data_IF_833457853934
#
_entry.id   IF_833457853934
#
_cell.length_a   1.000
_cell.length_b   1.000
_cell.length_c   1.000
_cell.angle_alpha   90.00
_cell.angle_beta   90.00
_cell.angle_gamma   90.00
#
_symmetry.space_group_name_H-M   'P 1'
#
loop_
_entity.id
_entity.type
_entity.pdbx_description
1 polymer ?
#
# COMPACT_ATOMS: atom_id res chain seq x y z
N UNK A 1 -9.90 44.02 55.78
CA UNK A 1 -9.99 42.91 54.89
C UNK A 1 -8.71 41.96 54.38
N UNK A 2 -8.63 41.04 55.25
CA UNK A 2 -7.47 40.41 54.77
C UNK A 2 -7.70 39.52 53.84
N UNK A 3 -6.35 39.72 52.73
CA UNK A 3 -6.33 38.88 51.55
C UNK A 3 -6.00 37.79 51.83
N UNK A 4 -6.93 36.66 51.24
CA UNK A 4 -6.92 34.97 51.11
C UNK A 4 -7.35 34.95 49.77
N UNK A 5 -6.06 35.08 49.10
CA UNK A 5 -5.64 34.77 47.76
C UNK A 5 -4.64 33.39 47.61
N UNK A 6 -4.95 32.53 48.78
CA UNK A 6 -4.40 31.51 49.09
C UNK A 6 -4.63 30.22 47.91
N UNK A 7 -3.54 29.83 47.08
CA UNK A 7 -3.56 28.42 46.85
C UNK A 7 -4.70 27.48 46.03
N UNK A 8 -5.59 27.80 45.45
CA UNK A 8 -6.07 26.84 44.62
C UNK A 8 -5.05 26.39 43.64
N UNK A 9 -4.57 25.61 44.23
CA UNK A 9 -3.83 24.36 43.15
C UNK A 9 -5.16 23.56 42.57
N UNK A 10 -4.96 23.48 41.62
CA UNK A 10 -5.58 22.24 40.47
C UNK A 10 -6.03 21.03 40.60
N UNK A 11 -7.11 20.52 41.36
CA UNK A 11 -6.90 18.85 41.93
C UNK A 11 -6.48 18.08 41.17
N UNK A 12 -5.18 17.22 41.17
CA UNK A 12 -4.47 16.57 40.62
C UNK A 12 -5.14 15.58 39.64
N UNK A 13 -6.31 15.00 39.60
CA UNK A 13 -7.20 14.70 39.03
C UNK A 13 -7.16 15.50 37.55
N UNK A 14 -7.54 16.71 37.75
CA UNK A 14 -8.13 17.88 36.26
C UNK A 14 -6.37 18.28 35.76
N UNK A 15 -5.10 17.85 36.13
CA UNK A 15 -3.63 18.14 35.64
C UNK A 15 -3.32 16.74 35.53
N UNK A 16 -4.33 15.58 35.70
CA UNK A 16 -3.72 14.49 34.75
C UNK A 16 -5.19 14.06 33.71
N UNK A 17 -6.28 14.52 33.72
CA UNK A 17 -7.13 14.99 32.87
C UNK A 17 -6.70 15.49 31.72
N UNK A 18 -6.08 16.66 31.85
CA UNK A 18 -5.63 17.56 30.83
C UNK A 18 -3.82 16.93 29.82
N UNK A 19 -3.60 15.73 30.98
CA UNK A 19 -1.98 15.02 30.12
C UNK A 19 -2.80 14.54 29.23
N UNK A 20 -3.81 13.81 29.72
CA UNK A 20 -4.61 12.77 28.74
C UNK A 20 -4.78 13.42 27.98
N UNK A 21 -6.04 14.29 27.81
CA UNK A 21 -6.29 14.68 26.66
C UNK A 21 -5.44 15.29 25.60
N UNK A 22 -4.47 16.21 25.89
CA UNK A 22 -3.03 16.10 25.17
C UNK A 22 -2.58 15.52 24.53
N UNK A 23 -2.25 14.07 25.07
CA UNK A 23 -2.15 12.66 24.58
C UNK A 23 -2.50 12.36 23.62
N UNK A 24 -3.83 12.25 23.94
CA UNK A 24 -5.05 12.01 23.32
C UNK A 24 -4.98 12.35 21.44
N UNK A 25 -5.04 13.93 21.78
CA UNK A 25 -5.16 14.91 20.90
C UNK A 25 -3.33 14.61 19.89
N UNK A 26 -2.49 14.52 20.32
CA UNK A 26 -1.42 14.14 20.14
C UNK A 26 -1.61 12.81 19.31
N UNK A 27 -1.52 11.84 19.45
CA UNK A 27 -2.08 10.34 19.23
C UNK A 27 -2.81 10.34 17.90
N UNK A 28 -4.00 11.45 17.94
CA UNK A 28 -4.75 11.74 16.62
C UNK A 28 -4.32 12.29 15.96
N UNK A 29 -3.56 13.07 15.94
CA UNK A 29 -2.74 14.12 15.00
C UNK A 29 -1.63 13.40 14.46
N UNK A 30 -0.76 12.47 15.13
CA UNK A 30 0.00 11.05 14.53
C UNK A 30 -0.65 10.12 13.55
N UNK A 31 -2.14 9.61 14.40
CA UNK A 31 -2.71 8.82 13.42
C UNK A 31 -3.61 9.10 11.85
N UNK A 32 -3.75 10.56 11.74
CA UNK A 32 -4.39 11.78 10.89
C UNK A 32 -2.95 11.55 9.96
N UNK A 33 -1.68 12.05 10.52
CA UNK A 33 -0.96 12.29 9.65
C UNK A 33 -0.02 11.22 8.71
N UNK A 34 -0.31 9.62 9.56
CA UNK A 34 -0.02 8.24 9.01
C UNK A 34 -1.03 7.97 8.09
N UNK A 35 -2.38 8.10 8.42
CA UNK A 35 -3.72 8.14 6.84
C UNK A 35 -3.31 8.90 5.78
N UNK A 36 -2.76 10.20 6.58
CA UNK A 36 -2.38 10.72 4.95
C UNK A 36 -1.24 10.33 4.08
N UNK A 37 -0.29 10.02 4.82
CA UNK A 37 0.70 9.39 4.08
C UNK A 37 0.53 8.16 3.34
N UNK A 38 -0.10 7.63 4.21
CA UNK A 38 -0.79 6.13 3.16
C UNK A 38 -1.41 6.87 2.54
N UNK A 39 -2.56 7.15 2.41
CA UNK A 39 -3.02 7.67 1.05
C UNK A 39 -2.07 8.11 0.32
N UNK A 40 -1.72 8.99 0.55
CA UNK A 40 -0.41 9.87 -0.62
C UNK A 40 0.53 8.35 -1.52
N UNK A 41 0.82 7.54 -0.71
CA UNK A 41 1.48 6.19 -1.40
C UNK A 41 0.77 5.28 -2.01
N UNK A 42 -0.74 5.25 -1.45
CA UNK A 42 -1.83 4.80 -2.22
C UNK A 42 -1.93 5.46 -3.55
N UNK A 43 -2.17 6.71 -3.99
CA UNK A 43 -1.98 7.26 -4.35
C UNK A 43 -1.50 7.41 -6.07
N UNK A 44 -0.04 6.98 -5.79
CA UNK A 44 1.22 7.37 -6.29
C UNK A 44 1.52 6.01 -7.04
N UNK A 45 1.03 4.99 -6.32
CA UNK A 45 0.95 3.07 -6.16
C UNK A 45 -0.59 3.19 -7.58
N UNK A 46 -1.37 3.81 -7.38
CA UNK A 46 -2.57 3.70 -8.36
C UNK A 46 -2.39 4.60 -9.58
N UNK A 47 -1.30 5.88 -9.76
CA UNK A 47 -0.96 6.42 -11.08
C UNK A 47 0.22 5.46 -11.44
N UNK A 48 1.18 4.72 -11.10
CA UNK A 48 1.86 3.91 -11.65
C UNK A 48 1.09 2.64 -12.52
N UNK A 49 0.20 2.72 -11.34
CA UNK A 49 -0.78 1.67 -12.40
C UNK A 49 -1.46 1.92 -13.42
N UNK A 50 -2.01 2.71 -13.53
CA UNK A 50 -2.19 3.76 -15.04
C UNK A 50 -1.57 3.41 -15.97
N UNK A 51 -0.26 3.97 -15.53
CA UNK A 51 1.02 3.97 -16.41
C UNK A 51 1.10 2.68 -17.60
N UNK A 52 1.57 1.82 -16.01
CA UNK A 52 1.74 0.58 -16.68
C UNK A 52 0.81 -0.33 -17.36
N UNK A 53 -0.82 -0.16 -17.14
CA UNK A 53 -1.83 -0.17 -18.06
C UNK A 53 -1.85 0.00 -19.26
N UNK A 54 -1.19 1.20 -19.27
CA UNK A 54 -1.59 2.18 -20.87
C UNK A 54 -0.18 1.70 -21.12
N UNK A 55 0.96 1.28 -21.15
CA UNK A 55 1.59 0.57 -21.28
C UNK A 55 1.75 -0.84 -22.17
N UNK A 56 1.02 -1.83 -21.02
CA UNK A 56 0.66 -3.04 -21.17
C UNK A 56 -0.01 -3.45 -22.68
N UNK A 57 -1.40 -2.46 -22.26
CA UNK A 57 -2.88 -2.98 -23.21
C UNK A 57 -2.90 -3.00 -24.78
N UNK A 58 -1.43 -1.65 -25.35
CA UNK A 58 -1.52 -1.86 -26.37
C UNK A 58 0.02 -2.98 -27.18
N UNK A 59 0.87 -3.64 -26.01
CA UNK A 59 1.95 -4.48 -26.69
C UNK A 59 1.09 -5.53 -26.80
N UNK A 60 2.12 -6.52 -27.93
CA UNK A 60 1.79 -7.36 -28.84
C UNK A 60 1.62 -8.73 -28.17
N UNK A 61 0.42 -9.39 -28.44
CA UNK A 61 0.03 -10.51 -27.93
C UNK A 61 1.07 -11.91 -27.17
N UNK A 62 2.35 -11.70 -27.99
CA UNK A 62 3.27 -12.47 -27.60
C UNK A 62 4.13 -11.97 -26.25
N UNK A 63 4.45 -10.47 -26.84
CA UNK A 63 5.61 -10.03 -25.74
C UNK A 63 4.16 -10.07 -24.41
N UNK A 64 2.68 -10.01 -24.35
CA UNK A 64 2.00 -9.56 -23.67
C UNK A 64 2.53 -11.49 -22.58
N UNK A 65 2.44 -12.44 -23.57
CA UNK A 65 2.27 -13.76 -22.86
C UNK A 65 3.85 -14.06 -22.76
N UNK A 66 4.99 -13.42 -23.09
CA UNK A 66 5.95 -13.55 -22.37
C UNK A 66 6.28 -12.86 -21.31
N UNK A 67 5.98 -12.24 -20.89
CA UNK A 67 5.27 -11.17 -19.50
C UNK A 67 4.97 -11.98 -18.73
N UNK A 68 3.75 -12.92 -18.85
CA UNK A 68 2.79 -13.84 -17.88
C UNK A 68 3.89 -15.07 -18.23
N UNK A 69 4.67 -15.82 -18.78
CA UNK A 69 5.50 -16.63 -18.62
C UNK A 69 6.49 -16.56 -17.19
N UNK A 70 6.80 -15.57 -17.93
CA UNK A 70 8.23 -14.73 -16.93
C UNK A 70 7.46 -14.29 -15.11
N UNK A 71 6.42 -13.85 -15.77
CA UNK A 71 5.95 -13.28 -14.02
C UNK A 71 5.53 -14.94 -13.47
N UNK A 72 5.38 -16.20 -14.24
CA UNK A 72 5.17 -17.38 -13.60
C UNK A 72 6.19 -18.10 -12.93
N UNK A 73 7.31 -17.80 -13.75
CA UNK A 73 8.24 -18.56 -13.61
C UNK A 73 9.03 -18.13 -12.12
N UNK A 74 8.76 -16.23 -12.22
CA UNK A 74 9.79 -15.70 -11.44
C UNK A 74 8.66 -15.69 -9.59
N UNK A 75 7.38 -16.30 -9.54
CA UNK A 75 6.72 -16.59 -8.71
C UNK A 75 7.76 -17.67 -7.46
N UNK A 76 7.67 -17.34 -6.23
CA UNK A 76 7.60 -18.63 -5.25
C UNK A 76 6.57 -19.72 -5.60
N UNK A 77 7.38 -20.55 -5.13
CA UNK A 77 7.14 -22.08 -5.26
C UNK A 77 5.33 -22.36 -4.21
N UNK A 78 4.90 -21.52 -3.59
CA UNK A 78 4.18 -21.48 -2.90
C UNK A 78 2.86 -20.47 -2.94
N UNK A 79 3.17 -19.85 -4.47
CA UNK A 79 2.54 -18.60 -4.94
C UNK A 79 1.96 -19.62 -6.39
N UNK A 80 3.09 -20.56 -7.41
CA UNK A 80 2.79 -21.18 -7.93
C UNK A 80 2.12 -22.43 -7.81
N UNK A 81 1.81 -22.99 -6.74
CA UNK A 81 1.09 -24.27 -6.44
C UNK A 81 -0.20 -23.56 -5.96
N UNK A 82 -0.52 -22.54 -5.30
CA UNK A 82 -1.51 -21.66 -5.39
C UNK A 82 -2.19 -21.78 -7.09
N UNK A 83 -1.46 -20.87 -7.64
CA UNK A 83 -2.26 -20.77 -8.83
C UNK A 83 -2.40 -22.31 -9.82
N UNK A 84 -2.24 -23.10 -9.69
CA UNK A 84 -2.26 -24.71 -10.34
C UNK A 84 -3.88 -25.11 -9.69
N UNK A 85 -3.52 -24.86 -7.86
CA UNK A 85 -5.16 -25.12 -7.42
C UNK A 85 -5.93 -24.08 -8.15
N UNK A 86 -5.95 -23.00 -8.28
CA UNK A 86 -7.06 -22.28 -8.56
C UNK A 86 -7.29 -22.74 -10.40
N UNK A 87 -5.94 -23.04 -11.08
CA UNK A 87 -6.61 -24.09 -12.55
C UNK A 87 -7.49 -25.17 -12.59
N UNK A 88 -7.55 -25.27 -11.10
CA UNK A 88 -8.09 -26.83 -11.45
C UNK A 88 -9.60 -26.74 -10.73
N UNK A 89 -9.83 -25.58 -9.72
CA UNK A 89 -10.98 -24.96 -9.30
C UNK A 89 -11.64 -23.93 -9.80
N UNK A 90 -11.27 -23.10 -10.92
CA UNK A 90 -11.77 -22.09 -11.18
C UNK A 90 -11.85 -21.01 -10.87
N UNK A 91 -11.57 -20.85 -9.50
CA UNK A 91 -11.61 -19.52 -8.72
C UNK A 91 -10.23 -18.67 -8.66
N UNK A 92 -10.31 -17.44 -8.81
CA UNK A 92 -8.88 -16.99 -8.41
C UNK A 92 -9.41 -15.89 -7.66
N UNK A 93 -8.54 -16.26 -6.41
CA UNK A 93 -8.54 -15.17 -5.07
C UNK A 93 -7.99 -13.81 -5.57
N UNK A 94 -9.03 -12.82 -4.48
CA UNK A 94 -8.71 -11.25 -4.78
C UNK A 94 -7.31 -10.90 -4.92
N UNK A 95 -6.60 -12.02 -3.80
CA UNK A 95 -4.73 -11.46 -3.26
C UNK A 95 -4.08 -11.92 -4.57
N UNK A 96 -4.21 -13.05 -4.95
CA UNK A 96 -3.67 -13.61 -5.79
C UNK A 96 -3.32 -12.91 -7.56
N UNK A 97 -4.21 -12.08 -7.93
CA UNK A 97 -4.80 -11.12 -8.92
C UNK A 97 -3.90 -10.00 -8.42
N UNK A 98 -3.84 -9.54 -7.08
CA UNK A 98 -2.92 -8.29 -6.93
C UNK A 98 -1.47 -9.11 -6.88
N UNK A 99 -1.33 -10.48 -6.47
CA UNK A 99 0.67 -10.39 -6.02
C UNK A 99 0.82 -10.48 -8.02
N UNK A 100 -0.25 -11.03 -8.65
CA UNK A 100 0.17 -11.46 -10.24
C UNK A 100 0.20 -9.95 -10.84
N UNK A 101 -0.73 -9.16 -10.87
CA UNK A 101 -0.27 -7.33 -10.90
C UNK A 101 1.02 -6.67 -10.85
N UNK A 102 1.15 -7.29 -9.16
CA UNK A 102 2.41 -6.59 -8.97
C UNK A 102 3.96 -6.71 -9.58
N UNK A 103 3.84 -8.44 -9.55
CA UNK A 103 4.95 -9.36 -10.39
C UNK A 103 4.84 -9.02 -11.94
N UNK A 104 3.92 -8.77 -12.48
CA UNK A 104 3.92 -7.81 -14.00
C UNK A 104 4.53 -6.65 -14.00
N UNK A 105 4.45 -5.82 -13.06
CA UNK A 105 4.82 -4.09 -12.93
C UNK A 105 6.34 -4.33 -12.98
N UNK A 106 7.00 -5.03 -11.95
CA UNK A 106 8.04 -5.21 -11.76
C UNK A 106 9.06 -5.28 -13.22
N UNK A 107 8.42 -6.45 -13.78
CA UNK A 107 8.70 -7.10 -14.74
C UNK A 107 8.75 -6.45 -16.16
N UNK A 108 7.27 -5.26 -16.75
CA UNK A 108 7.53 -4.45 -17.34
C UNK A 108 8.70 -3.03 -17.15
N UNK A 109 8.29 -2.83 -15.99
CA UNK A 109 10.02 -2.13 -15.11
C UNK A 109 11.30 -2.24 -15.91
N UNK A 110 11.50 -3.25 -15.28
CA UNK A 110 12.82 -3.96 -16.42
C UNK A 110 12.77 -4.03 -17.48
N UNK A 111 11.71 -4.04 -17.75
CA UNK A 111 11.99 -4.59 -19.66
C UNK A 111 11.93 -2.72 -20.32
N UNK A 112 11.77 -2.17 -19.84
CA UNK A 112 11.42 -0.79 -20.04
C UNK A 112 12.69 -0.13 -19.86
N UNK A 113 13.60 -0.21 -18.71
CA UNK A 113 14.86 -0.25 -18.46
C UNK A 113 15.60 -1.17 -18.83
N UNK A 114 15.43 -2.04 -19.63
CA UNK A 114 16.59 -2.87 -20.36
C UNK A 114 16.19 -2.80 -22.14
N UNK A 115 15.50 -2.10 -22.24
CA UNK A 115 14.92 -1.61 -23.91
C UNK A 115 14.67 -2.75 -24.58
N UNK A 116 13.90 -3.43 -24.61
CA UNK A 116 12.93 -4.49 -24.83
C UNK A 116 11.40 -4.34 -25.10
N UNK A 117 11.07 -2.87 -24.28
CA UNK A 117 9.85 -2.59 -24.60
C UNK A 117 9.93 -0.75 -24.74
N UNK A 118 9.26 -0.01 -25.62
CA UNK A 118 9.66 1.42 -25.98
C UNK A 118 8.58 1.89 -25.19
N UNK A 119 9.03 2.55 -23.90
CA UNK A 119 7.77 3.83 -22.99
C UNK A 119 7.35 4.83 -23.58
#
# INVERSE_FOLDING_TARGET
MKAIRENWQFPEEYLREKREEQRKEEEEKIEYIKIKAQEEKNKKRREEIKKIEQIYNPLESLQQEEIKKETRNRLPDFWKEKLNKVRVKGETSKLLEVVLEEKRREIIKEWIDSGKIEA
#
